data_IF_444087338097
#
_entry.id   IF_444087338097
#
_cell.length_a   1.000
_cell.length_b   1.000
_cell.length_c   1.000
_cell.angle_alpha   90.00
_cell.angle_beta   90.00
_cell.angle_gamma   90.00
#
_symmetry.space_group_name_H-M   'P 1'
#
loop_
_entity.id
_entity.type
_entity.pdbx_description
1 polymer ?
#
# COMPACT_ATOMS: atom_id res chain seq x y z
N UNK A 1 15.54 -2.20 -2.46
CA UNK A 1 14.83 -1.69 -1.20
C UNK A 1 15.67 -1.40 -0.14
N UNK A 2 15.44 -0.35 0.56
CA UNK A 2 15.96 -0.24 2.05
C UNK A 2 15.43 -0.93 3.24
N UNK A 3 16.06 -1.95 3.22
CA UNK A 3 15.80 -2.73 4.76
C UNK A 3 15.21 -1.66 5.58
N UNK A 4 14.34 -1.13 5.98
CA UNK A 4 13.80 -0.48 7.53
C UNK A 4 13.91 -1.88 8.27
N UNK A 5 15.28 -1.15 9.25
CA UNK A 5 14.84 -2.16 10.63
C UNK A 5 13.20 -2.19 11.10
N UNK A 6 12.58 -3.57 10.76
CA UNK A 6 11.79 -3.43 11.18
C UNK A 6 11.59 -3.98 12.66
N UNK A 7 11.56 -3.48 13.84
CA UNK A 7 11.44 -3.37 15.15
C UNK A 7 9.95 -4.04 15.15
N UNK A 8 9.86 -4.65 15.45
CA UNK A 8 8.57 -5.27 16.09
C UNK A 8 8.33 -5.08 17.53
N UNK A 9 7.17 -4.43 17.70
CA UNK A 9 6.73 -4.11 18.80
C UNK A 9 5.35 -4.72 19.04
N UNK A 10 5.13 -5.43 20.23
CA UNK A 10 3.54 -6.06 21.07
C UNK A 10 2.93 -4.64 20.62
N UNK A 11 1.87 -4.71 20.48
CA UNK A 11 0.68 -3.81 20.33
C UNK A 11 -0.45 -4.44 21.09
N UNK A 12 -0.96 -3.70 21.94
CA UNK A 12 -2.29 -4.01 22.62
C UNK A 12 -3.82 -3.48 22.48
N UNK A 13 -4.42 -3.98 21.26
CA UNK A 13 -5.48 -2.97 20.77
C UNK A 13 -6.23 -4.11 20.48
N UNK A 14 -8.24 -3.73 20.59
CA UNK A 14 -8.72 -4.38 20.44
C UNK A 14 -9.61 -4.39 18.60
N UNK A 15 -9.62 -5.58 18.32
CA UNK A 15 -9.70 -5.31 16.58
C UNK A 15 -10.89 -6.42 16.65
N UNK A 16 -11.81 -5.80 15.31
CA UNK A 16 -13.04 -6.98 15.19
C UNK A 16 -12.43 -8.10 14.44
N UNK A 17 -12.75 -9.31 15.05
CA UNK A 17 -12.81 -10.37 14.29
C UNK A 17 -13.06 -10.53 12.74
N UNK A 18 -14.08 -10.67 12.83
CA UNK A 18 -14.73 -10.60 11.37
C UNK A 18 -14.00 -9.61 9.98
N UNK A 19 -13.09 -8.60 10.89
CA UNK A 19 -12.30 -7.43 9.80
C UNK A 19 -10.55 -8.43 9.39
N UNK A 20 -10.34 -8.83 10.53
CA UNK A 20 -9.25 -10.10 10.27
C UNK A 20 -9.28 -11.25 9.42
N UNK A 21 -10.55 -11.76 10.05
CA UNK A 21 -11.32 -13.07 8.77
C UNK A 21 -11.37 -12.44 7.45
N UNK A 22 -11.64 -11.60 7.22
CA UNK A 22 -11.86 -10.93 5.63
C UNK A 22 -10.69 -10.64 4.91
N UNK A 23 -9.85 -10.25 5.80
CA UNK A 23 -8.61 -9.39 4.98
C UNK A 23 -7.78 -10.68 5.02
N UNK A 24 -7.61 -11.47 6.03
CA UNK A 24 -6.99 -13.00 5.92
C UNK A 24 -7.38 -13.87 4.80
N UNK A 25 -8.69 -13.67 4.23
CA UNK A 25 -8.80 -14.66 3.11
C UNK A 25 -8.35 -14.10 1.97
N UNK A 26 -8.42 -12.74 1.81
CA UNK A 26 -8.02 -11.86 0.42
C UNK A 26 -6.73 -11.82 0.58
N UNK A 27 -5.91 -11.74 1.29
CA UNK A 27 -4.44 -11.79 1.53
C UNK A 27 -3.85 -12.92 1.64
N UNK A 28 -4.32 -14.11 2.02
CA UNK A 28 -3.88 -15.52 1.63
C UNK A 28 -2.58 -15.63 2.70
N UNK A 29 -2.84 -15.03 4.44
CA UNK A 29 -1.96 -14.87 5.22
C UNK A 29 -2.14 -16.01 6.57
N UNK A 30 -1.47 -16.42 6.68
CA UNK A 30 -1.12 -17.49 7.89
C UNK A 30 -1.36 -17.60 9.18
N UNK A 31 -1.55 -16.03 9.20
CA UNK A 31 -1.73 -15.34 10.72
C UNK A 31 -2.14 -13.94 11.05
N UNK A 32 -2.75 -13.84 11.94
CA UNK A 32 -3.29 -12.11 12.79
C UNK A 32 -2.31 -11.13 12.32
N UNK A 33 -1.24 -11.13 12.43
CA UNK A 33 -0.33 -10.48 12.72
C UNK A 33 0.37 -10.42 11.09
N UNK A 34 0.72 -10.90 10.51
CA UNK A 34 0.66 -11.19 8.73
C UNK A 34 -0.14 -10.29 8.40
N UNK A 35 -1.53 -10.66 8.35
CA UNK A 35 -2.26 -9.80 7.84
C UNK A 35 -2.50 -8.49 8.24
N UNK A 36 -2.46 -8.20 9.61
CA UNK A 36 -2.32 -6.71 10.02
C UNK A 36 -1.31 -6.16 9.60
N UNK A 37 0.21 -6.43 9.12
CA UNK A 37 1.23 -5.95 8.63
C UNK A 37 0.60 -5.96 7.04
N UNK A 38 0.16 -6.85 6.53
CA UNK A 38 0.32 -7.14 5.13
C UNK A 38 -0.79 -5.87 4.93
N UNK A 39 -2.19 -5.81 5.54
CA UNK A 39 -3.00 -4.64 5.42
C UNK A 39 -2.59 -3.30 5.16
N UNK A 40 -1.48 -3.27 6.43
CA UNK A 40 -0.68 -1.84 6.22
C UNK A 40 0.19 -1.13 5.22
N UNK A 41 0.61 -2.52 4.91
CA UNK A 41 1.83 -1.79 3.88
C UNK A 41 0.86 -1.71 2.56
N UNK A 42 -0.31 -2.44 2.16
CA UNK A 42 -0.96 -2.40 1.09
C UNK A 42 -1.66 -0.72 1.34
N UNK A 43 -2.04 -0.07 2.41
CA UNK A 43 -2.25 0.68 2.83
C UNK A 43 -1.39 1.76 1.79
N UNK A 44 0.16 1.60 2.81
CA UNK A 44 1.19 2.76 2.33
C UNK A 44 1.57 2.41 1.15
N UNK A 45 1.70 1.36 0.41
CA UNK A 45 1.48 1.12 -1.31
C UNK A 45 0.89 1.78 -2.34
N UNK A 46 -0.60 1.64 -1.64
CA UNK A 46 -1.70 2.21 -2.72
C UNK A 46 -1.44 4.10 -2.73
N UNK A 47 -0.91 4.32 -1.40
CA UNK A 47 -0.66 6.01 -1.31
C UNK A 47 0.42 6.15 -2.07
N UNK A 48 1.65 5.27 -1.86
CA UNK A 48 2.89 5.96 -2.80
C UNK A 48 2.54 5.25 -5.06
N UNK A 49 1.95 4.66 -5.12
CA UNK A 49 1.01 4.48 -6.32
C UNK A 49 0.24 5.80 -6.89
N UNK A 50 -0.52 5.83 -6.13
CA UNK A 50 -1.43 7.16 -6.46
C UNK A 50 -0.56 8.33 -6.33
N UNK A 51 0.09 8.78 -5.91
CA UNK A 51 1.33 10.06 -5.92
C UNK A 51 2.44 9.67 -6.85
N UNK A 52 2.78 8.66 -7.23
CA UNK A 52 3.80 8.05 -8.70
C UNK A 52 2.77 8.68 -9.99
N UNK A 53 1.63 7.87 -9.54
CA UNK A 53 0.93 8.18 -10.98
C UNK A 53 0.11 10.20 -11.32
N UNK A 54 0.34 10.38 -9.95
CA UNK A 54 -0.13 11.97 -10.28
C UNK A 54 0.75 12.73 -10.66
N UNK A 55 2.17 12.33 -9.86
CA UNK A 55 3.58 12.87 -10.65
C UNK A 55 3.70 12.72 -11.93
N UNK A 56 3.44 11.56 -12.49
CA UNK A 56 3.54 11.22 -14.09
C UNK A 56 2.80 12.04 -15.06
N UNK A 57 1.04 12.25 -14.14
CA UNK A 57 0.49 13.20 -15.04
C UNK A 57 0.97 14.24 -15.02
N UNK A 58 1.39 15.06 -13.82
CA UNK A 58 2.07 16.08 -13.57
C UNK A 58 3.20 16.29 -14.26
N UNK A 59 3.86 15.62 -14.64
CA UNK A 59 5.46 15.38 -16.03
C UNK A 59 5.13 15.31 -17.60
N UNK A 60 3.89 14.82 -17.32
CA UNK A 60 3.36 15.22 -18.67
C UNK A 60 2.54 16.06 -19.06
N UNK A 61 3.29 17.28 -19.14
CA UNK A 61 3.32 18.62 -20.14
C UNK A 61 3.18 17.71 -21.06
N UNK A 62 1.87 17.69 -21.85
CA UNK A 62 1.69 17.14 -23.03
C UNK A 62 2.42 17.67 -23.76
N UNK A 63 4.04 16.97 -24.13
CA UNK A 63 4.39 16.92 -25.08
C UNK A 63 3.35 17.26 -26.42
N UNK A 64 3.68 18.78 -27.08
CA UNK A 64 3.60 19.16 -27.84
C UNK A 64 4.08 18.82 -29.35
N UNK A 65 4.17 17.59 -29.39
CA UNK A 65 4.57 16.93 -30.60
C UNK A 65 3.10 16.37 -31.77
N UNK A 66 2.10 16.97 -31.59
CA UNK A 66 0.81 17.36 -32.36
C UNK A 66 0.28 18.53 -32.52
N UNK A 67 1.69 19.66 -32.35
CA UNK A 67 1.22 21.07 -32.97
C UNK A 67 2.01 20.96 -33.85
N UNK A 68 2.41 20.40 -34.59
CA UNK A 68 2.87 20.41 -36.32
C UNK A 68 2.60 19.64 -37.03
N UNK A 69 0.88 19.98 -37.29
CA UNK A 69 0.23 18.67 -38.52
C UNK A 69 -0.50 19.84 -39.62
#
# INVERSE_FOLDING_TARGET
>A
MPKVENKVVRKNMRLRQDLIDRARKILGTQNETETVEQALELVAFRKEVSNGIRKMAGTHSMRDIFAEG
#
